data_IF_976180988232
#
_entry.id   IF_976180988232
#
_cell.length_a   1.000
_cell.length_b   1.000
_cell.length_c   1.000
_cell.angle_alpha   90.00
_cell.angle_beta   90.00
_cell.angle_gamma   90.00
#
_symmetry.space_group_name_H-M   'P 1'
#
loop_
_entity.id
_entity.type
_entity.pdbx_description
1 polymer ?
#
# COMPACT_ATOMS: atom_id res chain seq x y z
N UNK A 1 13.46 19.58 -12.14
CA UNK A 1 13.48 18.18 -12.29
C UNK A 1 12.07 17.46 -11.68
N UNK A 2 11.90 17.38 -10.41
CA UNK A 2 10.91 17.00 -9.84
C UNK A 2 9.65 16.95 -11.03
N UNK A 3 9.09 17.86 -11.36
CA UNK A 3 8.20 17.86 -12.09
C UNK A 3 7.81 16.97 -13.34
N UNK A 4 8.90 16.91 -13.97
CA UNK A 4 9.09 15.79 -15.60
C UNK A 4 9.15 14.56 -14.66
N UNK A 5 10.31 14.26 -13.28
CA UNK A 5 9.75 12.91 -12.77
C UNK A 5 8.51 12.57 -12.51
N UNK A 6 7.68 13.07 -11.94
CA UNK A 6 6.12 13.25 -11.59
C UNK A 6 5.41 12.91 -12.94
N UNK A 7 5.84 13.25 -13.69
CA UNK A 7 4.97 13.26 -15.10
C UNK A 7 5.56 12.37 -15.87
N UNK A 8 6.89 11.98 -16.02
CA UNK A 8 6.99 10.31 -16.21
C UNK A 8 6.62 9.52 -15.65
N UNK A 9 6.47 9.30 -14.18
CA UNK A 9 6.16 7.71 -13.63
C UNK A 9 4.67 7.96 -13.80
N UNK A 10 3.25 9.22 -14.36
CA UNK A 10 2.76 8.49 -14.47
C UNK A 10 2.18 8.04 -15.87
N UNK A 11 3.31 8.07 -16.76
CA UNK A 11 3.05 8.21 -18.32
C UNK A 11 3.68 6.20 -18.65
N UNK A 12 2.36 5.74 -18.91
CA UNK A 12 2.92 4.10 -18.81
C UNK A 12 3.52 3.85 -20.29
N UNK A 13 3.46 4.71 -21.10
CA UNK A 13 4.17 5.01 -22.58
C UNK A 13 5.71 5.18 -22.26
N UNK A 14 5.93 6.72 -22.47
CA UNK A 14 7.47 6.79 -22.59
C UNK A 14 7.68 6.84 -21.04
N UNK A 15 7.21 6.85 -19.53
CA UNK A 15 7.90 7.57 -18.85
C UNK A 15 9.08 6.49 -18.12
N UNK A 16 8.77 5.44 -18.19
CA UNK A 16 9.96 4.23 -17.80
C UNK A 16 11.32 5.11 -18.64
N UNK A 17 11.61 5.37 -19.55
CA UNK A 17 12.62 5.87 -20.59
C UNK A 17 13.01 6.93 -20.36
N UNK A 18 11.89 7.67 -20.16
CA UNK A 18 12.23 9.44 -19.61
C UNK A 18 12.80 9.36 -18.47
N UNK A 19 12.24 8.60 -17.24
CA UNK A 19 12.94 8.43 -15.40
C UNK A 19 14.25 8.16 -16.04
N UNK A 20 14.44 6.67 -16.73
CA UNK A 20 15.94 6.12 -16.93
C UNK A 20 16.54 7.01 -17.86
N UNK A 21 16.83 7.42 -18.65
CA UNK A 21 17.47 8.72 -19.37
C UNK A 21 17.99 10.14 -18.33
N UNK A 22 16.64 10.47 -17.31
CA UNK A 22 17.32 10.99 -16.38
C UNK A 22 18.34 10.85 -14.92
N UNK A 23 17.74 9.65 -15.04
CA UNK A 23 18.46 8.91 -13.67
C UNK A 23 20.00 8.49 -14.54
N UNK A 24 20.11 7.94 -15.25
CA UNK A 24 21.38 7.73 -16.53
C UNK A 24 21.84 8.87 -16.28
N UNK A 25 21.62 9.87 -17.02
CA UNK A 25 22.22 11.50 -17.43
C UNK A 25 22.41 12.34 -16.11
N UNK A 26 21.70 12.22 -15.23
CA UNK A 26 21.73 13.10 -14.03
C UNK A 26 22.53 12.83 -12.52
N UNK A 27 22.13 11.16 -12.78
CA UNK A 27 22.68 10.70 -11.88
C UNK A 27 22.11 10.54 -10.23
N UNK A 28 22.97 11.19 -9.36
CA UNK A 28 22.55 11.87 -8.43
C UNK A 28 22.34 13.20 -7.62
N UNK A 29 22.18 13.99 -8.89
CA UNK A 29 21.21 15.24 -8.68
C UNK A 29 20.00 15.16 -9.01
N UNK A 30 19.57 13.90 -9.14
CA UNK A 30 18.07 13.61 -9.62
C UNK A 30 17.94 13.47 -7.83
N UNK A 31 16.67 13.73 -7.60
CA UNK A 31 15.58 13.29 -5.87
C UNK A 31 14.79 12.33 -6.22
N UNK A 32 14.38 11.05 -5.61
CA UNK A 32 13.62 10.48 -5.46
C UNK A 32 12.86 11.27 -4.35
N UNK A 33 11.32 11.77 -4.61
CA UNK A 33 10.89 12.49 -3.51
C UNK A 33 9.02 11.56 -3.36
N UNK A 34 8.71 11.45 -2.05
CA UNK A 34 7.31 11.11 -2.41
C UNK A 34 6.58 11.62 -3.26
N UNK A 35 5.90 12.71 -3.43
CA UNK A 35 5.17 12.73 -4.68
C UNK A 35 5.89 11.80 -5.85
N UNK A 36 7.16 11.82 -6.23
CA UNK A 36 7.41 10.84 -7.53
C UNK A 36 7.16 9.55 -7.30
N UNK A 37 7.51 8.91 -5.80
CA UNK A 37 6.78 7.59 -5.70
C UNK A 37 5.06 7.52 -6.05
N UNK A 38 4.54 8.92 -4.89
CA UNK A 38 2.94 8.27 -5.23
C UNK A 38 3.01 8.34 -6.80
N UNK A 39 3.37 9.09 -7.66
CA UNK A 39 2.76 9.55 -9.31
C UNK A 39 3.01 7.85 -9.74
N UNK A 40 3.81 7.66 -9.91
CA UNK A 40 4.65 5.90 -9.78
C UNK A 40 3.66 5.10 -9.94
N UNK A 41 3.16 4.91 -8.25
CA UNK A 41 2.41 4.13 -7.80
C UNK A 41 0.53 4.25 -7.63
N UNK A 42 0.23 5.37 -8.27
CA UNK A 42 -1.05 5.77 -8.60
C UNK A 42 -1.31 5.07 -10.33
N UNK A 43 -0.55 5.83 -11.04
CA UNK A 43 -0.55 5.73 -12.80
C UNK A 43 0.78 5.26 -13.22
N UNK A 44 1.32 4.95 -12.61
CA UNK A 44 2.67 4.30 -13.28
C UNK A 44 2.72 2.73 -13.53
N UNK A 45 3.38 1.88 -14.15
CA UNK A 45 3.17 0.71 -14.40
C UNK A 45 3.74 -0.11 -12.65
N UNK A 46 4.33 -1.31 -12.98
CA UNK A 46 4.98 -1.71 -11.62
C UNK A 46 6.57 -2.19 -12.10
N UNK A 47 6.85 -1.60 -13.35
CA UNK A 47 8.25 -1.43 -13.89
C UNK A 47 8.37 -0.11 -13.58
N UNK A 48 7.50 0.91 -13.59
CA UNK A 48 7.82 2.53 -13.44
C UNK A 48 8.71 2.31 -11.72
N UNK A 49 7.86 1.48 -10.72
CA UNK A 49 8.16 1.35 -9.40
C UNK A 49 9.42 0.53 -9.40
N UNK A 50 9.76 -0.39 -10.21
CA UNK A 50 10.62 -1.33 -9.84
C UNK A 50 11.75 -0.61 -10.20
N UNK A 51 11.74 0.19 -11.33
CA UNK A 51 12.83 1.16 -12.03
C UNK A 51 13.57 2.21 -10.67
N UNK A 52 12.59 3.30 -9.96
CA UNK A 52 12.84 4.09 -9.37
C UNK A 52 13.59 3.49 -8.18
N UNK A 53 13.36 2.04 -7.83
CA UNK A 53 13.63 1.18 -6.86
C UNK A 53 15.33 0.59 -6.96
N UNK A 54 14.90 0.25 -8.04
CA UNK A 54 16.96 -0.52 -8.51
C UNK A 54 17.56 0.41 -8.66
N UNK A 55 17.04 1.85 -9.68
CA UNK A 55 18.11 2.49 -9.52
C UNK A 55 18.97 3.56 -8.49
N UNK A 56 17.86 3.95 -7.40
CA UNK A 56 17.68 4.77 -6.40
C UNK A 56 17.09 4.34 -5.25
N UNK A 57 17.26 3.00 -5.14
CA UNK A 57 16.54 2.60 -3.74
C UNK A 57 17.32 2.61 -2.51
N UNK A 58 18.45 2.85 -2.60
CA UNK A 58 19.33 2.96 -1.78
C UNK A 58 19.19 4.43 -1.15
N UNK A 59 18.94 5.64 -1.61
CA UNK A 59 18.47 6.59 -1.41
C UNK A 59 16.85 7.48 -1.88
N UNK A 60 16.12 6.38 -1.75
CA UNK A 60 14.85 6.51 -1.54
C UNK A 60 14.82 6.49 -0.18
N UNK A 61 13.99 7.64 0.99
CA UNK A 61 13.80 7.21 2.15
C UNK A 61 12.26 6.53 2.02
N UNK A 62 12.13 5.58 2.23
CA UNK A 62 11.04 5.10 2.23
C UNK A 62 10.22 4.94 3.77
N UNK A 63 9.09 5.92 3.70
CA UNK A 63 9.12 6.21 5.18
C UNK A 63 7.17 5.44 5.51
N UNK A 64 7.15 5.13 6.63
CA UNK A 64 5.39 4.63 6.68
C UNK A 64 4.50 5.64 6.19
N UNK A 65 4.36 7.05 6.05
CA UNK A 65 3.66 8.12 5.04
C UNK A 65 3.52 7.59 3.51
N UNK A 66 4.56 7.38 2.97
CA UNK A 66 4.56 6.77 1.65
C UNK A 66 4.04 5.79 1.34
N UNK A 67 4.20 4.71 2.40
CA UNK A 67 3.65 3.34 2.27
C UNK A 67 1.82 3.47 2.77
N UNK A 68 1.05 4.65 3.65
CA UNK A 68 0.47 4.96 3.97
C UNK A 68 -0.43 5.41 2.75
N UNK A 69 -0.26 6.63 2.03
CA UNK A 69 -0.15 7.15 0.84
C UNK A 69 -0.18 6.06 -0.84
N UNK A 70 0.26 5.62 -0.71
CA UNK A 70 0.54 4.01 -1.63
C UNK A 70 -1.41 3.18 -1.41
N UNK A 71 -1.14 2.43 -0.07
CA UNK A 71 -2.39 1.97 0.43
C UNK A 71 -3.76 2.82 0.23
N UNK A 72 -3.36 4.26 0.37
CA UNK A 72 -4.82 4.55 0.41
C UNK A 72 -5.58 4.96 -1.00
N UNK A 73 -4.30 4.35 -2.03
CA UNK A 73 -4.84 4.56 -3.55
C UNK A 73 -5.39 3.33 -3.72
N UNK A 74 -6.25 3.55 -4.76
CA UNK A 74 -7.24 2.29 -5.33
C UNK A 74 -6.72 1.31 -6.24
N UNK A 75 -5.46 2.09 -6.82
CA UNK A 75 -4.60 1.31 -7.74
C UNK A 75 -3.15 0.68 -7.35
N UNK A 76 -3.45 0.71 -5.97
CA UNK A 76 -2.32 0.13 -5.01
C UNK A 76 -1.91 -1.52 -5.22
N UNK A 77 -0.79 -2.12 -5.64
CA UNK A 77 -0.59 -3.14 -5.82
C UNK A 77 0.09 -3.95 -4.93
N UNK A 78 -0.24 -5.19 -4.42
CA UNK A 78 0.42 -5.59 -2.91
C UNK A 78 2.16 -5.82 -3.20
N UNK A 79 2.66 -5.92 -4.65
CA UNK A 79 4.24 -6.16 -5.24
C UNK A 79 4.84 -5.16 -4.85
N UNK A 80 3.80 -3.85 -5.45
CA UNK A 80 4.34 -2.85 -4.94
C UNK A 80 4.64 -2.41 -3.27
N UNK A 81 3.93 -2.71 -2.32
CA UNK A 81 3.89 -2.38 -1.22
C UNK A 81 4.91 -3.06 -0.42
N UNK A 82 4.85 -4.75 -1.29
CA UNK A 82 6.01 -5.39 -0.63
C UNK A 82 7.46 -4.70 -1.25
N UNK A 83 7.42 -4.67 -2.14
CA UNK A 83 9.06 -4.10 -2.61
C UNK A 83 9.38 -2.33 -1.81
N UNK A 84 8.48 -1.77 -1.60
CA UNK A 84 8.69 -0.85 -0.44
C UNK A 84 8.90 -1.14 0.63
N UNK A 85 8.80 -2.43 1.11
CA UNK A 85 8.44 -2.61 2.93
C UNK A 85 9.96 -3.54 2.97
N UNK A 86 10.43 -3.75 1.74
CA UNK A 86 11.76 -4.45 2.03
C UNK A 86 12.37 -3.39 2.19
N UNK A 87 12.46 -2.33 1.18
CA UNK A 87 13.34 -1.85 1.27
C UNK A 87 13.51 -0.08 2.32
N UNK A 88 12.02 -0.12 2.79
CA UNK A 88 11.97 0.13 4.09
C UNK A 88 12.50 -0.49 5.72
N UNK A 89 13.03 -1.39 5.51
CA UNK A 89 13.98 -1.99 6.20
C UNK A 89 13.06 -2.30 7.20
N UNK A 90 13.50 -2.49 8.85
CA UNK A 90 12.79 -2.83 9.97
C UNK A 90 12.41 -1.31 10.58
N UNK A 91 12.52 0.09 10.56
CA UNK A 91 11.93 1.19 10.63
C UNK A 91 10.44 1.28 10.09
N UNK A 92 9.96 0.75 8.60
CA UNK A 92 8.69 1.05 8.40
C UNK A 92 8.13 -0.62 8.36
N UNK A 93 7.29 -0.58 9.96
CA UNK A 93 6.11 -1.72 9.72
C UNK A 93 4.63 -0.99 9.49
N UNK A 94 3.82 -2.09 9.35
CA UNK A 94 2.39 -1.96 9.13
C UNK A 94 1.96 -0.96 10.55
N UNK A 95 1.75 -0.35 10.26
CA UNK A 95 0.74 0.39 11.57
C UNK A 95 -0.97 0.26 11.65
N UNK A 96 -1.24 0.02 12.39
CA UNK A 96 -2.85 0.75 12.50
C UNK A 96 -3.87 1.42 11.72
N UNK A 97 -3.13 2.63 11.41
CA UNK A 97 -3.58 3.80 9.82
C UNK A 97 -3.36 2.66 8.64
N UNK A 98 -2.25 2.48 8.35
CA UNK A 98 -2.39 1.63 7.05
C UNK A 98 -3.18 0.70 6.99
N UNK A 99 -3.50 0.08 7.99
CA UNK A 99 -4.85 -1.35 8.01
C UNK A 99 -5.70 -0.36 8.21
N UNK A 100 -6.09 0.41 8.42
CA UNK A 100 -7.25 1.59 8.60
C UNK A 100 -7.42 1.89 6.93
N UNK A 101 -6.55 2.38 6.36
CA UNK A 101 -6.09 3.12 5.24
C UNK A 101 -6.61 1.96 4.00
N UNK A 102 -6.24 0.64 4.20
CA UNK A 102 -6.33 -0.64 2.94
C UNK A 102 -7.74 -1.13 3.52
N UNK A 103 -8.45 -1.08 4.86
CA UNK A 103 -9.62 -1.66 4.78
C UNK A 103 -10.66 -0.52 4.17
N UNK A 104 -10.51 0.87 4.19
CA UNK A 104 -11.24 2.08 3.73
C UNK A 104 -10.94 1.81 2.09
N UNK A 105 -10.13 1.82 1.79
CA UNK A 105 -9.98 1.45 0.30
C UNK A 105 -10.67 0.33 -0.13
N UNK A 106 -10.83 -0.52 0.44
CA UNK A 106 -11.65 -1.70 -0.08
C UNK A 106 -11.25 -2.26 -0.91
N UNK A 107 -10.02 -2.42 -1.27
CA UNK A 107 -8.95 -3.75 -2.04
C UNK A 107 -8.70 -4.50 -0.68
N UNK A 108 -9.40 -5.50 -1.51
CA UNK A 108 -9.92 -7.09 -0.65
C UNK A 108 -7.90 -8.01 -0.55
N UNK A 109 -7.50 -7.52 -1.93
CA UNK A 109 -5.91 -8.24 -1.93
C UNK A 109 -4.57 -7.12 -1.39
N UNK A 110 -4.64 -6.22 -0.98
CA UNK A 110 -3.89 -5.24 -0.40
C UNK A 110 -3.75 -5.63 0.89
N UNK A 111 -5.31 -5.75 1.33
CA UNK A 111 -5.55 -5.72 2.91
C UNK A 111 -5.21 -6.57 3.48
N UNK A 112 -5.21 -8.01 2.76
CA UNK A 112 -4.88 -9.65 2.86
C UNK A 112 -3.39 -9.49 3.14
N UNK A 113 -2.93 -9.10 1.78
CA UNK A 113 -1.13 -8.70 1.49
C UNK A 113 -0.72 -8.31 3.39
N UNK A 114 -1.47 -7.38 3.67
CA UNK A 114 -1.08 -6.41 4.88
C UNK A 114 -1.11 -6.99 6.02
N UNK A 115 -2.34 -8.30 6.24
CA UNK A 115 -2.65 -9.02 7.68
C UNK A 115 -1.35 -9.98 7.42
N UNK A 116 -1.29 -10.53 6.56
CA UNK A 116 -0.35 -11.77 6.27
C UNK A 116 1.15 -11.20 6.80
N UNK A 117 1.38 -10.29 6.03
CA UNK A 117 2.89 -9.54 6.67
C UNK A 117 2.68 -8.58 8.06
N UNK A 118 1.74 -8.94 8.44
CA UNK A 118 1.49 -8.46 9.91
C UNK A 118 1.93 -9.94 11.05
N UNK A 119 1.04 -11.32 10.20
CA UNK A 119 1.28 -12.44 10.93
C UNK A 119 2.69 -12.85 11.21
N UNK A 120 3.76 -12.54 10.34
CA UNK A 120 5.43 -12.56 10.82
C UNK A 120 5.48 -11.10 12.17
N UNK A 121 4.84 -10.30 12.40
CA UNK A 121 5.82 -9.37 12.91
C UNK A 121 4.82 -9.11 14.43
N UNK A 122 3.64 -9.86 14.89
CA UNK A 122 3.27 -9.77 16.13
C UNK A 122 2.57 -8.73 16.25
N UNK A 123 3.26 -7.13 16.52
CA UNK A 123 3.00 -5.87 16.68
C UNK A 123 2.10 -5.11 16.44
N UNK A 124 1.46 -5.78 14.88
CA UNK A 124 -0.16 -4.40 15.53
C UNK A 124 -1.43 -6.05 14.98
N UNK A 125 -2.56 -5.99 15.51
CA UNK A 125 -3.67 -6.81 15.79
C UNK A 125 -4.55 -6.31 14.83
N UNK A 126 -5.82 -7.07 14.51
CA UNK A 126 -7.08 -6.61 13.68
C UNK A 126 -8.05 -5.56 14.97
N UNK A 127 -8.38 -4.52 14.34
CA UNK A 127 -9.37 -3.83 15.74
C UNK A 127 -10.37 -3.63 15.06
N UNK A 128 -11.30 -3.34 15.99
CA UNK A 128 -12.71 -2.31 15.45
C UNK A 128 -12.85 -1.76 14.67
N UNK A 129 -12.03 -0.67 14.84
CA UNK A 129 -11.53 0.28 13.73
C UNK A 129 -11.20 0.22 12.28
N UNK A 130 -10.22 -0.83 12.23
CA UNK A 130 -10.38 -1.55 10.43
C UNK A 130 -11.68 -2.57 10.08
N UNK A 131 -12.46 -3.02 11.02
CA UNK A 131 -13.44 -3.19 11.06
C UNK A 131 -14.75 -2.68 10.53
N UNK A 132 -14.64 -1.30 11.17
CA UNK A 132 -15.76 0.07 10.56
C UNK A 132 -15.13 0.57 9.35
N UNK A 133 -14.11 0.94 9.20
CA UNK A 133 -13.68 1.35 7.88
C UNK A 133 -14.08 0.47 6.98
N UNK A 134 -13.44 -0.56 6.61
CA UNK A 134 -14.32 -2.19 5.96
C UNK A 134 -15.74 -2.01 5.35
N UNK A 135 -16.25 -1.20 6.74
CA UNK A 135 -17.84 -1.37 6.55
C UNK A 135 -18.48 -0.12 5.92
N UNK A 136 -17.48 0.99 5.96
CA UNK A 136 -18.31 1.92 5.39
C UNK A 136 -17.96 1.92 3.58
N UNK A 137 -17.54 0.97 3.47
CA UNK A 137 -17.32 0.38 1.41
C UNK A 137 -18.79 0.44 1.19
N UNK A 138 -18.37 0.53 -0.59
CA UNK A 138 -19.79 -0.37 -1.05
C UNK A 138 -19.45 -1.57 -0.82
N UNK A 139 -20.99 -2.62 -0.78
CA UNK A 139 -21.45 -3.45 -0.30
C UNK A 139 -20.64 -4.42 -1.34
N UNK A 140 -20.15 -4.14 -2.58
CA UNK A 140 -19.10 -5.16 -3.30
C UNK A 140 -17.58 -5.14 -2.30
N UNK A 141 -17.17 -4.15 -2.08
CA UNK A 141 -15.91 -4.11 -1.42
C UNK A 141 -15.82 -4.69 -0.10
N UNK A 142 -16.94 -4.16 0.85
CA UNK A 142 -17.11 -4.61 2.24
C UNK A 142 -17.38 -6.29 2.36
N UNK A 143 -18.25 -6.65 1.53
CA UNK A 143 -18.93 -8.13 1.27
C UNK A 143 -17.25 -8.70 1.00
N UNK A 144 -16.52 -7.97 -0.31
CA UNK A 144 -14.92 -8.96 -0.28
C UNK A 144 -13.80 -9.06 1.07
N UNK A 145 -13.81 -8.10 1.80
CA UNK A 145 -12.99 -8.03 2.91
C UNK A 145 -13.67 -8.38 4.10
N UNK A 146 -14.56 -9.27 4.29
CA UNK A 146 -15.98 -9.52 4.90
C UNK A 146 -15.58 -11.04 5.02
N UNK A 147 -15.98 -11.58 3.79
CA UNK A 147 -15.81 -12.96 3.50
C UNK A 147 -14.44 -13.37 3.49
N UNK A 148 -13.03 -12.58 3.33
CA UNK A 148 -11.45 -12.54 3.65
C UNK A 148 -11.54 -12.67 4.89
N UNK A 149 -11.78 -11.67 5.85
CA UNK A 149 -11.52 -12.11 7.17
C UNK A 149 -12.49 -13.43 7.90
N UNK A 150 -13.39 -13.42 7.50
CA UNK A 150 -14.21 -15.15 7.55
C UNK A 150 -13.62 -16.26 7.17
N UNK A 151 -12.83 -15.93 6.19
CA UNK A 151 -12.48 -17.45 5.48
C UNK A 151 -11.40 -17.31 6.09
N UNK A 152 -10.24 -16.74 5.82
CA UNK A 152 -8.91 -16.82 6.26
C UNK A 152 -8.51 -16.74 7.67
N UNK A 153 -9.15 -15.56 8.18
CA UNK A 153 -8.74 -15.53 9.61
C UNK A 153 -9.95 -15.61 10.53
N UNK A 154 -11.26 -16.03 10.06
CA UNK A 154 -12.39 -16.56 10.81
C UNK A 154 -11.89 -17.72 12.22
N UNK A 155 -10.70 -18.37 11.65
CA UNK A 155 -10.43 -19.43 13.26
C UNK A 155 -9.91 -18.39 14.27
N UNK A 156 -9.53 -17.38 14.23
CA UNK A 156 -9.44 -16.72 15.45
C UNK A 156 -10.23 -16.37 15.89
N UNK A 157 -10.08 -16.15 17.58
CA UNK A 157 -11.54 -16.22 18.16
C UNK A 157 -11.78 -14.61 18.57
N UNK A 158 -10.41 -13.60 18.41
CA UNK A 158 -10.61 -12.12 18.76
C UNK A 158 -11.26 -12.11 17.10
N UNK A 159 -10.92 -12.09 15.99
CA UNK A 159 -11.95 -12.07 14.77
C UNK A 159 -13.15 -12.33 14.44
N UNK A 160 -13.63 -13.08 15.00
CA UNK A 160 -14.74 -13.67 15.44
C UNK A 160 -15.24 -12.94 16.08
N UNK A 161 -15.26 -12.27 17.37
CA UNK A 161 -15.46 -11.50 17.65
C UNK A 161 -15.64 -10.38 17.67
N UNK A 162 -14.61 -9.46 16.77
CA UNK A 162 -15.04 -8.23 15.70
C UNK A 162 -15.93 -8.34 14.82
N UNK A 163 -16.58 -9.60 14.54
CA UNK A 163 -17.31 -9.70 13.34
C UNK A 163 -17.96 -9.47 13.68
N UNK A 164 -18.77 -10.15 14.90
CA UNK A 164 -19.90 -10.18 15.66
C UNK A 164 -20.59 -9.28 16.13
N UNK A 165 -19.48 -8.48 16.86
CA UNK A 165 -20.48 -6.98 17.40
C UNK A 165 -20.20 -6.09 16.35
N UNK A 166 -19.40 -6.13 15.01
CA UNK A 166 -19.74 -5.59 14.19
C UNK A 166 -21.09 -5.10 13.21
N UNK A 167 -21.62 -6.52 13.41
CA UNK A 167 -22.94 -7.04 12.43
C UNK A 167 -24.32 -6.91 13.95
N UNK A 168 -23.94 -6.14 15.17
CA UNK A 168 -24.74 -5.89 15.93
C UNK A 168 -25.37 -4.32 15.96
N UNK A 169 -24.14 -3.34 15.73
CA UNK A 169 -24.53 -1.96 15.35
C UNK A 169 -25.36 -1.71 14.19
N UNK A 170 -25.91 -2.91 13.52
CA UNK A 170 -27.19 -2.65 12.68
C UNK A 170 -28.89 -2.52 12.89
N UNK A 171 -29.32 -2.63 13.98
CA UNK A 171 -30.21 -2.36 15.05
C UNK A 171 -30.32 -1.42 15.77
#
# INVERSE_FOLDING_TARGET
MEAILRAAAKNEGAGNRIIAMLLEKYGDLVEITPPILWSAARRGSDETMALLLEKRGDKIQVTQGVILAIVANDSARAETIAALLEKGGEEVRITQEILIAAADNGNAETFDFLLQTQTYSNDVELTRDVIRAAKRNTYFHRKRIMNLLLEKYGHKEEVKALLFEAYKDET
#
